data_IF_082532661799
#
_entry.id   IF_082532661799
#
_cell.length_a   1.000
_cell.length_b   1.000
_cell.length_c   1.000
_cell.angle_alpha   90.00
_cell.angle_beta   90.00
_cell.angle_gamma   90.00
#
_symmetry.space_group_name_H-M   'P 1'
#
loop_
_entity.id
_entity.type
_entity.pdbx_description
1 polymer ?
#
# COMPACT_ATOMS: atom_id res chain seq x y z
N UNK A 1 3.73 -19.35 -28.40
CA UNK A 1 2.15 -19.87 -28.44
C UNK A 1 1.53 -18.44 -28.20
N UNK A 2 0.20 -18.32 -29.12
CA UNK A 2 -0.50 -17.29 -28.86
C UNK A 2 -1.56 -17.81 -27.77
N UNK A 3 -1.76 -17.38 -26.66
CA UNK A 3 -3.01 -17.54 -25.42
C UNK A 3 -4.09 -17.65 -26.29
N UNK A 4 -4.96 -18.36 -25.98
CA UNK A 4 -6.90 -18.25 -26.73
C UNK A 4 -7.39 -17.24 -25.36
N UNK A 5 -8.33 -16.81 -26.47
CA UNK A 5 -9.28 -15.45 -25.95
C UNK A 5 -9.75 -15.95 -24.74
N UNK A 6 -10.18 -17.04 -24.34
CA UNK A 6 -11.05 -17.58 -23.06
C UNK A 6 -9.93 -17.28 -21.85
N UNK A 7 -8.75 -18.01 -21.74
CA UNK A 7 -7.75 -17.93 -21.11
C UNK A 7 -7.50 -16.33 -20.63
N UNK A 8 -7.24 -15.56 -21.39
CA UNK A 8 -7.61 -13.92 -21.08
C UNK A 8 -8.54 -13.65 -20.39
N UNK A 9 -9.36 -14.09 -20.65
CA UNK A 9 -10.52 -13.76 -19.85
C UNK A 9 -10.80 -13.96 -18.25
N UNK A 10 -10.41 -14.84 -18.34
CA UNK A 10 -10.16 -15.97 -17.15
C UNK A 10 -9.02 -15.08 -15.89
N UNK A 11 -7.93 -14.50 -17.03
CA UNK A 11 -6.95 -14.19 -16.09
C UNK A 11 -7.51 -12.42 -15.33
N UNK A 12 -8.15 -11.76 -16.57
CA UNK A 12 -8.68 -10.02 -16.56
C UNK A 12 -9.51 -10.57 -15.07
N UNK A 13 -10.34 -11.66 -15.01
CA UNK A 13 -11.58 -11.59 -14.24
C UNK A 13 -10.94 -11.79 -12.75
N UNK A 14 -9.56 -12.80 -12.70
CA UNK A 14 -9.02 -12.76 -11.45
C UNK A 14 -8.29 -11.61 -10.98
N UNK A 15 -7.66 -11.02 -12.19
CA UNK A 15 -7.05 -9.56 -11.62
C UNK A 15 -8.12 -8.21 -11.14
N UNK A 16 -9.42 -8.75 -12.00
CA UNK A 16 -10.19 -7.47 -11.41
C UNK A 16 -10.98 -7.87 -10.19
N UNK A 17 -10.81 -9.22 -9.93
CA UNK A 17 -11.80 -9.54 -8.80
C UNK A 17 -10.78 -9.26 -7.63
N UNK A 18 -9.40 -9.55 -7.94
CA UNK A 18 -8.29 -9.22 -6.72
C UNK A 18 -8.33 -7.60 -6.80
N UNK A 19 -8.35 -6.66 -7.57
CA UNK A 19 -7.75 -5.17 -7.20
C UNK A 19 -8.82 -4.81 -5.90
N UNK A 20 -10.30 -4.87 -5.63
CA UNK A 20 -10.56 -4.20 -4.91
C UNK A 20 -10.10 -4.87 -3.72
N UNK A 21 -9.46 -6.11 -3.27
CA UNK A 21 -9.22 -6.68 -2.32
C UNK A 21 -7.73 -6.39 -1.75
N UNK A 22 -6.68 -5.86 -2.63
CA UNK A 22 -5.52 -5.66 -2.72
C UNK A 22 -5.77 -4.25 -1.75
N UNK A 23 -6.32 -3.23 -2.27
CA UNK A 23 -6.71 -1.85 -1.62
C UNK A 23 -7.24 -2.06 -0.13
N UNK A 24 -8.70 -3.28 -0.05
CA UNK A 24 -9.02 -3.57 1.26
C UNK A 24 -8.46 -4.67 1.88
N UNK A 25 -7.93 -5.01 1.42
CA UNK A 25 -5.98 -6.14 2.56
C UNK A 25 -5.36 -5.09 2.60
N UNK A 26 -5.68 -4.46 3.78
CA UNK A 26 -5.19 -3.78 5.35
C UNK A 26 -5.79 -5.76 5.67
N UNK A 27 -4.57 -6.96 5.91
CA UNK A 27 -4.70 -7.72 6.30
C UNK A 27 -5.66 -7.92 7.65
N UNK A 28 -6.98 -8.21 7.73
CA UNK A 28 -7.53 -8.31 8.63
C UNK A 28 -6.63 -8.77 10.01
N UNK A 29 -6.05 -8.38 10.64
CA UNK A 29 -4.82 -8.82 11.30
C UNK A 29 -5.28 -9.84 11.64
N UNK A 30 -4.11 -11.06 11.52
CA UNK A 30 -4.93 -12.49 12.77
C UNK A 30 -5.23 -11.72 14.20
N UNK A 31 -6.13 -12.27 15.19
CA UNK A 31 -6.91 -11.62 16.38
C UNK A 31 -5.71 -11.27 16.96
N UNK A 32 -5.54 -10.14 17.41
CA UNK A 32 -3.96 -9.59 17.99
C UNK A 32 -4.32 -9.51 19.60
N UNK A 33 -3.85 -10.66 19.96
CA UNK A 33 -4.15 -10.53 21.59
C UNK A 33 -4.32 -8.91 22.07
N UNK A 34 -5.28 -8.77 22.97
CA UNK A 34 -5.31 -6.79 23.19
C UNK A 34 -4.04 -6.88 23.98
N UNK A 35 -2.97 -6.91 23.97
CA UNK A 35 -1.70 -6.99 24.86
C UNK A 35 -0.99 -6.70 23.80
N UNK A 36 -0.86 -7.24 22.21
CA UNK A 36 -0.58 -6.95 21.07
C UNK A 36 -1.07 -5.67 20.57
N UNK A 37 -2.53 -5.59 20.61
CA UNK A 37 -2.93 -4.47 20.24
C UNK A 37 -2.74 -3.24 20.46
N UNK A 38 -2.08 -3.29 22.47
CA UNK A 38 -1.81 -2.38 22.77
C UNK A 38 -0.24 -2.45 23.41
N UNK A 39 0.71 -3.02 22.93
CA UNK A 39 2.06 -2.68 22.79
C UNK A 39 2.24 -2.32 21.42
N UNK A 40 1.42 -2.79 20.40
CA UNK A 40 1.84 -1.76 19.11
C UNK A 40 1.33 -0.96 18.94
N UNK A 41 -0.01 -0.29 19.95
CA UNK A 41 -0.47 1.38 19.99
C UNK A 41 0.73 2.15 20.39
N UNK A 42 1.79 1.50 21.29
CA UNK A 42 2.39 2.39 22.04
C UNK A 42 3.55 3.15 21.44
N UNK A 43 3.99 3.12 19.99
CA UNK A 43 5.08 3.11 19.28
C UNK A 43 4.54 3.78 17.54
N UNK A 44 4.32 4.77 17.70
CA UNK A 44 4.06 5.76 16.40
C UNK A 44 4.49 5.19 15.43
N UNK A 45 5.81 5.09 15.20
CA UNK A 45 6.74 4.20 14.30
C UNK A 45 6.38 2.56 13.79
N UNK A 46 5.50 2.01 14.53
CA UNK A 46 5.19 0.66 14.54
C UNK A 46 4.24 0.27 13.35
N UNK A 47 3.23 0.94 12.89
CA UNK A 47 2.48 0.84 12.36
C UNK A 47 2.45 1.23 10.28
N UNK A 48 3.43 2.34 10.69
CA UNK A 48 4.59 2.72 9.22
C UNK A 48 5.35 1.48 9.12
N UNK A 49 6.17 0.61 9.48
CA UNK A 49 6.73 -0.11 9.28
C UNK A 49 5.42 -1.45 8.86
N UNK A 50 4.46 -1.71 9.34
CA UNK A 50 3.51 -2.80 9.10
C UNK A 50 3.21 -2.48 7.97
N UNK A 51 3.25 -0.95 7.44
CA UNK A 51 2.58 -0.58 6.20
C UNK A 51 3.28 -0.82 5.02
N UNK A 52 4.65 -0.44 5.38
CA UNK A 52 5.70 -0.57 4.15
C UNK A 52 5.90 -1.76 4.01
N UNK A 53 5.65 -3.22 5.03
CA UNK A 53 5.73 -4.20 4.37
C UNK A 53 4.82 -5.14 3.74
N UNK A 54 3.40 -4.24 4.22
CA UNK A 54 2.53 -4.72 3.20
C UNK A 54 2.33 -4.13 1.79
N UNK A 55 2.93 -3.11 1.98
CA UNK A 55 3.10 -2.64 0.16
C UNK A 55 4.27 -3.48 -0.39
N UNK A 56 5.58 -3.80 0.19
CA UNK A 56 6.53 -4.59 -0.25
C UNK A 56 5.75 -5.62 -0.34
N UNK A 57 5.19 -6.26 -0.22
CA UNK A 57 4.60 -7.69 -0.15
C UNK A 57 3.44 -7.19 -1.48
N UNK A 58 2.83 -6.33 -1.45
CA UNK A 58 1.96 -6.45 -2.54
C UNK A 58 2.35 -6.06 -3.96
N UNK A 59 3.29 -5.27 -3.88
CA UNK A 59 4.19 -4.66 -4.99
C UNK A 59 5.21 -6.09 -5.55
N UNK A 60 5.92 -7.02 -4.72
CA UNK A 60 6.31 -8.58 -4.74
C UNK A 60 5.19 -9.01 -5.30
N UNK A 61 3.86 -9.16 -5.32
CA UNK A 61 3.33 -10.14 -5.77
C UNK A 61 2.51 -9.84 -7.02
N UNK A 62 2.52 -8.49 -7.04
CA UNK A 62 2.05 -7.42 -8.52
C UNK A 62 3.04 -7.74 -9.55
N UNK A 63 4.57 -7.83 -9.06
CA UNK A 63 5.48 -8.34 -10.46
C UNK A 63 5.50 -9.25 -10.67
N UNK A 64 5.55 -10.32 -9.70
CA UNK A 64 5.60 -12.07 -10.30
C UNK A 64 3.84 -12.52 -11.06
N UNK A 65 3.20 -11.66 -10.71
CA UNK A 65 1.85 -11.68 -11.90
C UNK A 65 2.19 -10.74 -13.10
N UNK A 66 2.83 -9.97 -13.28
CA UNK A 66 3.31 -9.24 -14.61
C UNK A 66 4.64 -10.14 -15.41
N UNK A 67 5.35 -10.83 -14.54
CA UNK A 67 5.98 -11.83 -15.41
C UNK A 67 5.74 -12.98 -15.91
N UNK A 68 4.92 -13.49 -14.75
CA UNK A 68 3.99 -14.54 -15.31
C UNK A 68 3.09 -14.66 -16.60
N UNK A 69 2.56 -13.23 -16.80
CA UNK A 69 2.13 -12.47 -18.10
C UNK A 69 2.74 -12.94 -19.12
N UNK A 70 4.18 -13.00 -19.10
CA UNK A 70 4.72 -13.39 -20.10
C UNK A 70 5.70 -11.96 -20.48
N UNK A 71 5.84 -10.78 -19.78
CA UNK A 71 6.87 -9.76 -20.13
C UNK A 71 8.04 -10.32 -20.50
N UNK A 72 8.69 -10.07 -21.36
CA UNK A 72 9.78 -9.95 -21.45
C UNK A 72 10.56 -8.85 -19.91
N UNK A 73 11.04 -9.67 -19.13
CA UNK A 73 11.36 -9.44 -17.87
C UNK A 73 13.21 -9.56 -17.91
N UNK A 74 13.87 -8.73 -18.26
CA UNK A 74 15.47 -9.33 -17.69
C UNK A 74 15.05 -10.08 -16.31
N UNK A 75 15.64 -11.36 -16.16
CA UNK A 75 16.14 -11.75 -14.68
C UNK A 75 16.29 -11.36 -13.36
N UNK A 76 17.31 -10.43 -13.96
CA UNK A 76 17.69 -9.64 -12.61
C UNK A 76 16.86 -8.64 -12.35
N UNK A 77 15.99 -8.10 -12.79
CA UNK A 77 14.86 -7.17 -11.95
C UNK A 77 14.08 -7.69 -11.37
N UNK A 78 13.61 -9.03 -10.86
CA UNK A 78 12.86 -8.81 -9.66
C UNK A 78 14.11 -9.22 -8.65
N UNK A 79 15.84 -9.37 -8.48
CA UNK A 79 16.52 -9.68 -7.80
C UNK A 79 16.96 -8.30 -7.55
N UNK A 80 17.04 -7.75 -8.54
CA UNK A 80 17.26 -6.43 -7.92
C UNK A 80 16.35 -5.24 -6.98
N UNK A 81 15.26 -5.80 -7.80
CA UNK A 81 14.02 -4.81 -7.11
C UNK A 81 14.11 -5.32 -5.74
N UNK A 82 13.98 -7.34 -5.20
CA UNK A 82 13.86 -7.09 -4.05
C UNK A 82 15.45 -6.87 -2.81
N UNK A 83 16.66 -6.57 -4.03
CA UNK A 83 17.55 -5.64 -2.75
C UNK A 83 18.01 -4.44 -3.12
N UNK A 84 17.09 -3.40 -3.59
CA UNK A 84 16.55 -2.37 -3.68
C UNK A 84 15.39 -1.95 -2.24
N UNK A 85 14.48 -2.78 -2.20
CA UNK A 85 13.55 -2.63 -0.49
C UNK A 85 14.55 -3.10 0.18
N UNK A 86 15.23 -4.26 0.25
CA UNK A 86 16.03 -4.11 1.31
C UNK A 86 16.84 -3.40 1.58
N UNK A 87 17.76 -2.70 0.73
CA UNK A 87 18.46 -1.73 1.09
C UNK A 87 17.67 -0.32 1.06
N UNK A 88 16.17 0.22 1.22
CA UNK A 88 15.48 1.19 1.88
C UNK A 88 15.36 1.05 3.25
N UNK A 89 15.40 -0.68 3.66
CA UNK A 89 14.44 -0.52 4.61
C UNK A 89 15.85 -0.88 5.42
N UNK A 90 16.96 -0.75 4.85
CA UNK A 90 18.57 -1.06 5.94
C UNK A 90 18.62 0.33 5.93
N UNK A 91 18.61 1.49 5.40
CA UNK A 91 18.49 3.01 5.28
C UNK A 91 17.88 3.48 5.81
N UNK A 92 16.34 2.84 6.03
CA UNK A 92 15.19 4.02 7.31
C UNK A 92 15.96 3.26 8.33
N UNK A 93 16.40 2.20 8.98
CA UNK A 93 16.80 1.55 9.78
C UNK A 93 18.17 2.58 10.52
N UNK A 94 19.05 3.15 9.23
CA UNK A 94 20.22 4.00 9.87
C UNK A 94 20.09 5.22 10.12
N UNK A 95 18.72 5.94 9.57
CA UNK A 95 18.71 7.44 9.80
C UNK A 95 17.84 7.60 11.77
N UNK A 96 18.34 8.55 12.14
CA UNK A 96 17.50 8.97 13.58
C UNK A 96 16.21 8.71 13.67
N UNK A 97 16.17 8.80 14.58
CA UNK A 97 14.59 8.37 15.21
C UNK A 97 13.56 9.18 14.93
N UNK A 98 14.13 10.37 14.64
CA UNK A 98 13.18 11.70 14.16
C UNK A 98 12.86 11.62 12.89
N UNK A 99 13.97 10.52 12.10
CA UNK A 99 13.89 10.94 10.51
C UNK A 99 13.39 9.64 9.76
N UNK A 100 13.52 8.66 10.44
CA UNK A 100 12.62 6.77 10.65
C UNK A 100 11.73 7.15 9.90
N UNK A 101 9.95 7.55 10.66
CA UNK A 101 8.80 7.01 10.28
C UNK A 101 9.02 7.85 9.02
N UNK A 102 9.06 9.11 8.72
CA UNK A 102 9.15 9.66 7.20
C UNK A 102 9.98 8.82 6.09
N UNK A 103 11.09 8.32 6.46
CA UNK A 103 11.34 7.32 5.40
C UNK A 103 10.45 6.46 5.33
N UNK A 104 10.14 5.01 6.51
CA UNK A 104 9.09 4.33 6.25
C UNK A 104 8.01 4.81 5.28
N UNK A 105 7.43 6.23 5.49
CA UNK A 105 6.23 6.71 4.77
C UNK A 105 6.70 6.49 3.26
N UNK A 106 8.03 7.26 2.53
CA UNK A 106 8.01 7.52 1.33
C UNK A 106 7.99 5.98 0.84
N UNK A 107 8.55 5.10 1.77
CA UNK A 107 9.09 3.92 1.34
C UNK A 107 8.06 2.94 0.86
N UNK A 108 6.80 3.49 1.85
CA UNK A 108 5.11 2.79 1.92
C UNK A 108 4.57 3.41 0.35
N UNK A 109 4.45 4.73 0.46
CA UNK A 109 4.01 5.55 -0.58
C UNK A 109 4.08 5.10 -2.29
N UNK A 110 6.04 4.94 -2.49
CA UNK A 110 6.58 4.82 -2.88
C UNK A 110 5.94 3.03 -3.71
N UNK A 111 6.29 1.84 -2.73
CA UNK A 111 5.66 0.70 -2.94
C UNK A 111 4.04 0.60 -3.01
N UNK A 112 3.31 1.36 -2.68
CA UNK A 112 1.66 1.43 -3.60
C UNK A 112 1.41 1.68 -4.63
N UNK A 113 2.61 3.12 -4.68
CA UNK A 113 2.12 3.40 -6.51
C UNK A 113 2.90 2.60 -7.24
N UNK A 114 3.77 1.89 -6.64
CA UNK A 114 4.30 0.77 -7.63
C UNK A 114 3.56 -0.18 -7.73
N UNK A 115 2.78 -0.82 -7.06
CA UNK A 115 1.93 -1.93 -7.21
C UNK A 115 0.45 -1.64 -8.05
N UNK A 116 -0.09 -0.24 -7.50
CA UNK A 116 -0.78 0.17 -8.67
C UNK A 116 -0.29 0.42 -10.19
N UNK A 117 0.92 1.28 -10.29
CA UNK A 117 1.59 1.03 -11.90
C UNK A 117 1.76 -0.35 -12.41
N UNK A 118 1.79 -1.46 -11.50
CA UNK A 118 2.24 -2.85 -11.86
C UNK A 118 0.32 -3.23 -12.28
N UNK A 119 -0.36 -3.54 -11.10
CA UNK A 119 -1.85 -3.87 -11.72
C UNK A 119 -2.68 -3.17 -12.88
N UNK A 120 -2.22 -1.84 -13.32
CA UNK A 120 -2.16 -0.87 -14.01
C UNK A 120 -2.11 -1.24 -15.47
N UNK A 121 -0.44 -1.56 -15.82
CA UNK A 121 0.19 -2.24 -16.58
C UNK A 121 -0.42 -3.70 -16.85
N UNK A 122 -0.70 -4.55 -15.85
CA UNK A 122 -1.20 -5.91 -16.26
C UNK A 122 -2.41 -5.75 -17.14
N UNK A 123 -3.23 -4.68 -16.95
CA UNK A 123 -4.48 -4.52 -17.76
C UNK A 123 -4.23 -3.92 -18.98
N UNK A 124 -3.35 -3.04 -18.90
CA UNK A 124 -2.39 -2.70 -20.46
C UNK A 124 -2.31 -4.20 -21.00
N UNK A 125 -1.50 -4.52 -20.39
CA UNK A 125 -0.97 -5.61 -21.36
C UNK A 125 -2.09 -6.41 -21.88
N UNK A 126 -3.74 -6.83 -20.94
CA UNK A 126 -4.31 -7.86 -21.44
C UNK A 126 -5.10 -7.21 -22.53
N UNK A 127 -5.23 -5.66 -22.33
CA UNK A 127 -5.93 -5.04 -23.45
C UNK A 127 -5.28 -4.56 -24.94
N UNK A 128 -4.13 -4.94 -24.78
CA UNK A 128 -3.31 -5.19 -26.26
C UNK A 128 -1.75 -4.00 -25.99
N UNK A 129 -1.80 -3.31 -24.85
CA UNK A 129 -0.53 -2.73 -24.63
C UNK A 129 -0.34 -1.42 -24.90
N UNK A 130 -1.33 -0.35 -25.45
CA UNK A 130 -1.36 0.62 -25.82
C UNK A 130 -1.00 1.40 -24.80
N UNK A 131 -1.40 1.68 -23.31
CA UNK A 131 -1.48 2.44 -22.51
C UNK A 131 -0.46 2.36 -21.70
N UNK A 132 0.50 0.96 -21.43
CA UNK A 132 2.02 1.52 -20.92
C UNK A 132 2.64 2.49 -20.12
N UNK A 133 2.88 3.98 -20.96
CA UNK A 133 2.97 4.78 -20.74
C UNK A 133 2.37 5.56 -19.20
N UNK A 134 0.94 5.51 -19.72
CA UNK A 134 0.17 5.85 -18.68
C UNK A 134 0.15 5.38 -17.25
N UNK A 135 0.06 3.92 -17.47
CA UNK A 135 0.44 3.36 -16.22
C UNK A 135 1.40 3.99 -15.24
N UNK A 136 2.06 4.09 -15.87
CA UNK A 136 3.79 4.47 -14.96
C UNK A 136 3.04 6.06 -14.36
N UNK A 137 2.31 7.17 -14.99
CA UNK A 137 1.56 8.20 -14.33
C UNK A 137 0.99 7.63 -13.52
N UNK A 138 -0.23 6.50 -13.08
CA UNK A 138 -1.11 6.01 -12.39
C UNK A 138 -0.51 5.84 -11.42
N UNK A 139 0.64 4.67 -11.24
CA UNK A 139 1.75 4.68 -10.48
C UNK A 139 2.37 5.94 -9.53
N UNK A 140 2.62 6.61 -10.31
CA UNK A 140 3.16 7.87 -9.78
C UNK A 140 2.30 8.74 -8.97
N UNK A 141 0.95 8.88 -9.87
CA UNK A 141 -0.23 9.82 -8.92
C UNK A 141 -0.83 9.38 -7.92
N UNK A 142 -1.01 7.94 -8.06
CA UNK A 142 -1.04 7.15 -6.28
C UNK A 142 -0.11 7.27 -5.29
N UNK A 143 0.87 6.93 -5.42
CA UNK A 143 2.11 6.71 -4.68
C UNK A 143 2.23 8.77 -4.28
N UNK A 144 2.01 9.79 -5.26
CA UNK A 144 1.70 11.13 -4.91
C UNK A 144 0.53 11.16 -3.70
N UNK A 145 -1.00 10.40 -3.85
CA UNK A 145 -1.76 10.74 -3.02
C UNK A 145 -1.39 10.23 -1.71
N UNK A 146 -1.06 9.28 -2.01
CA UNK A 146 -0.87 8.34 -0.39
C UNK A 146 0.19 9.19 0.31
N UNK A 147 1.16 9.44 -0.20
CA UNK A 147 2.06 10.61 0.21
C UNK A 147 1.44 11.81 0.81
N UNK A 148 0.48 12.50 -0.23
CA UNK A 148 0.10 13.90 0.48
C UNK A 148 -1.17 13.45 2.04
N UNK A 149 -1.83 11.97 1.47
CA UNK A 149 -2.45 11.41 3.01
C UNK A 149 -2.40 11.41 4.14
N UNK A 150 -0.77 10.86 4.24
CA UNK A 150 -0.15 10.29 5.33
C UNK A 150 0.63 11.56 6.00
N UNK A 151 0.65 13.32 5.35
CA UNK A 151 1.37 14.38 5.72
C UNK A 151 1.55 14.83 6.91
N UNK A 152 -0.20 14.76 7.54
CA UNK A 152 -0.34 15.27 8.57
C UNK A 152 0.45 13.94 9.64
N UNK A 153 0.13 12.83 9.92
CA UNK A 153 0.70 11.61 10.50
C UNK A 153 2.20 12.18 10.55
N UNK A 154 2.74 12.28 9.95
CA UNK A 154 4.31 12.57 9.71
C UNK A 154 4.19 13.89 10.46
N UNK A 155 3.78 14.78 10.29
CA UNK A 155 4.14 16.19 10.79
C UNK A 155 3.95 16.03 12.37
N UNK A 156 2.66 15.10 12.88
CA UNK A 156 2.26 15.23 14.27
C UNK A 156 3.78 14.32 15.17
N UNK A 157 4.13 13.41 14.29
CA UNK A 157 5.37 12.22 14.60
C UNK A 157 7.02 13.05 14.81
N UNK A 158 6.86 13.84 13.72
CA UNK A 158 7.84 15.03 13.67
C UNK A 158 8.10 15.49 14.65
N UNK A 159 6.68 16.32 15.18
CA UNK A 159 6.69 17.14 16.22
C UNK A 159 6.90 16.62 17.70
N UNK A 160 6.48 15.13 17.44
CA UNK A 160 6.79 14.50 19.00
C UNK A 160 7.74 14.24 19.05
N UNK A 161 8.59 14.22 17.85
CA UNK A 161 10.50 13.44 18.18
C UNK A 161 11.13 14.73 18.70
N UNK A 162 11.07 16.10 17.95
CA UNK A 162 11.37 17.25 18.48
C UNK A 162 11.92 17.04 19.51
N UNK A 163 10.98 17.43 20.71
CA UNK A 163 11.38 17.40 21.86
C UNK A 163 12.01 16.56 23.05
N UNK A 164 12.20 15.11 22.31
CA UNK A 164 12.94 13.77 22.77
C UNK A 164 14.22 14.00 22.68
N UNK A 165 14.65 14.92 20.98
CA UNK A 165 16.12 15.03 20.71
C UNK A 165 16.89 16.38 21.39
N UNK A 166 15.73 17.42 22.29
CA UNK A 166 16.23 18.17 23.25
C UNK A 166 16.38 17.99 24.76
N UNK A 167 15.44 17.24 25.01
CA UNK A 167 15.62 17.19 26.49
C UNK A 167 16.63 16.02 26.87
N UNK A 168 17.11 15.26 26.02
CA UNK A 168 18.43 14.37 26.18
C UNK A 168 17.96 13.34 27.67
N UNK A 169 16.74 13.44 27.31
CA UNK A 169 15.87 12.54 28.53
C UNK A 169 14.87 11.58 27.82
N UNK A 170 15.01 9.93 28.13
CA UNK A 170 13.30 9.71 27.58
C UNK A 170 12.12 10.20 28.29
N UNK A 171 11.74 10.87 28.53
CA UNK A 171 10.32 11.24 29.19
C UNK A 171 9.35 12.08 28.37
N UNK A 172 8.10 12.33 28.54
CA UNK A 172 6.78 11.11 28.96
C UNK A 172 6.43 10.41 27.02
N UNK A 173 5.60 10.22 27.26
CA UNK A 173 5.02 9.39 26.06
C UNK A 173 4.23 10.97 25.37
N UNK A 174 4.44 11.32 24.05
CA UNK A 174 3.73 12.04 23.19
C UNK A 174 2.18 11.60 23.09
N UNK A 175 1.16 11.91 24.00
CA UNK A 175 -0.08 11.67 23.86
C UNK A 175 -0.62 12.43 23.01
N UNK A 176 -0.34 11.55 21.81
CA UNK A 176 -1.18 11.81 20.38
C UNK A 176 -2.55 11.88 20.64
N UNK A 177 -3.01 12.37 20.95
CA UNK A 177 -4.39 12.48 20.79
C UNK A 177 -4.65 12.00 19.26
N UNK A 178 -5.10 11.18 18.82
CA UNK A 178 -5.23 10.59 17.59
C UNK A 178 -7.30 11.35 17.44
N UNK A 179 -6.60 12.03 16.38
CA UNK A 179 -8.13 12.71 16.23
C UNK A 179 -9.18 11.44 16.13
N UNK A 180 -10.71 11.31 16.87
CA UNK A 180 -10.90 10.40 17.17
C UNK A 180 -11.54 10.05 15.74
N UNK A 181 -11.41 8.97 14.59
CA UNK A 181 -11.82 9.03 13.23
C UNK A 181 -13.33 8.32 13.42
N UNK A 182 -14.00 9.60 12.86
CA UNK A 182 -15.51 9.65 13.49
C UNK A 182 -16.04 8.57 12.68
N UNK A 183 -15.85 7.55 12.73
CA UNK A 183 -15.97 6.16 12.34
C UNK A 183 -17.13 6.39 10.95
N UNK A 184 -16.72 6.81 9.65
CA UNK A 184 -17.58 7.15 8.63
C UNK A 184 -18.52 5.65 8.53
N UNK A 185 -20.04 6.05 9.37
CA UNK A 185 -20.76 5.20 9.84
C UNK A 185 -21.22 4.61 8.13
N UNK A 186 -20.45 3.39 7.83
CA UNK A 186 -20.74 3.20 6.18
C UNK A 186 -22.31 3.61 5.94
N UNK A 187 -21.91 3.97 4.34
CA UNK A 187 -23.26 5.08 4.27
C UNK A 187 -24.38 3.30 3.86
N UNK A 188 -25.16 3.33 4.70
CA UNK A 188 -26.18 2.20 4.77
C UNK A 188 -26.70 1.84 3.47
N UNK A 189 -26.24 0.59 2.69
CA UNK A 189 -26.50 0.72 1.52
C UNK A 189 -27.95 0.15 1.71
N UNK A 190 -28.36 1.52 1.15
CA UNK A 190 -30.41 0.90 1.40
C UNK A 190 -30.26 0.56 -0.39
N UNK A 191 -30.32 -1.05 -0.57
CA UNK A 191 -30.75 -1.68 -1.89
C UNK A 191 -31.76 -1.21 -1.84
N UNK A 192 -32.32 -0.49 -2.59
CA UNK A 192 -33.43 -0.55 -3.16
C UNK A 192 -33.24 -1.45 -4.49
N UNK A 193 -34.14 -2.34 -4.49
CA UNK A 193 -34.26 -3.76 -5.55
C UNK A 193 -34.87 -3.04 -6.52
N UNK A 194 -33.88 -3.27 -7.77
CA UNK A 194 -34.56 -2.87 -8.65
C UNK A 194 -35.39 -3.51 -9.53
N UNK A 195 -36.13 -5.01 -9.18
CA UNK A 195 -36.63 -5.93 -9.19
C UNK A 195 -38.27 -5.86 -9.40
N UNK A 196 -38.91 -4.30 -8.88
CA UNK A 196 -40.50 -4.13 -9.04
C UNK A 196 -40.82 -3.26 -10.25
N UNK A 197 -40.14 -3.33 -11.16
CA UNK A 197 -40.51 -2.48 -12.31
C UNK A 197 -40.50 -3.66 -14.00
N UNK A 198 -41.40 -4.65 -13.49
CA UNK A 198 -42.71 -5.29 -14.24
C UNK A 198 -43.34 -4.86 -14.60
N UNK A 199 -43.47 -3.92 -15.81
CA UNK A 199 -45.25 -3.20 -16.51
C UNK A 199 -46.16 -4.67 -16.69
N UNK A 200 -47.12 -4.42 -16.70
CA UNK A 200 -48.25 -5.17 -17.54
C UNK A 200 -48.57 -5.54 -19.06
#
# INVERSE_FOLDING_TARGET
>A
MPMSAEYRKLILAAVLSAAPYAAQAQPKAPPQTKAQAQAQAQMPGEDAKTQAQAGAVADGVSSFVGIAAGTPINPLLPVLGVAFKAATFHHAESLPEAERPRAYAMAAAGWQGSAAGNACAAVSILSGGSFLPACLLVGVGWGWKTWNATERERLEAERCAAPRTAAGKPKPGCVVKRPRVEKTVPPVRTFLAAQDLVAP
#
